data_IF_055609084584
#
_entry.id   IF_055609084584
#
_cell.length_a   1.000
_cell.length_b   1.000
_cell.length_c   1.000
_cell.angle_alpha   90.00
_cell.angle_beta   90.00
_cell.angle_gamma   90.00
#
_symmetry.space_group_name_H-M   'P 1'
#
loop_
_entity.id
_entity.type
_entity.pdbx_description
1 polymer ?
#
# COMPACT_ATOMS: atom_id res chain seq x y z
N UNK A 1 16.28 -13.50 -2.48
CA UNK A 1 16.84 -12.77 -3.74
C UNK A 1 15.08 -11.72 -3.68
N UNK A 2 15.44 -10.63 -3.61
CA UNK A 2 13.80 -10.18 -4.07
C UNK A 2 13.33 -9.91 -5.42
N UNK A 3 12.16 -10.24 -5.18
CA UNK A 3 11.76 -10.16 -6.71
C UNK A 3 10.44 -8.69 -7.20
N UNK A 4 10.93 -8.07 -6.25
CA UNK A 4 10.59 -6.31 -6.31
C UNK A 4 11.14 -5.63 -6.88
N UNK A 5 10.70 -5.61 -8.11
CA UNK A 5 11.41 -3.98 -8.53
C UNK A 5 10.70 -2.83 -8.67
N UNK A 6 11.18 -1.74 -8.96
CA UNK A 6 10.91 -0.76 -8.78
C UNK A 6 11.38 0.65 -9.85
N UNK A 7 10.69 0.84 -10.40
CA UNK A 7 10.72 1.85 -11.70
C UNK A 7 9.88 3.21 -11.19
N UNK A 8 10.51 4.54 -11.25
CA UNK A 8 10.20 5.66 -11.57
C UNK A 8 10.24 5.99 -13.20
N UNK A 9 8.88 6.62 -13.65
CA UNK A 9 8.52 7.50 -14.41
C UNK A 9 8.06 9.22 -14.41
N UNK A 10 8.55 9.70 -15.29
CA UNK A 10 7.85 11.05 -15.30
C UNK A 10 7.65 11.07 -16.36
N UNK A 11 6.67 11.46 -16.98
CA UNK A 11 6.13 11.25 -18.11
C UNK A 11 5.17 12.92 -18.12
N UNK A 12 5.11 13.82 -17.80
CA UNK A 12 4.68 15.16 -18.16
C UNK A 12 3.84 15.41 -17.24
N UNK A 13 2.62 14.81 -16.61
CA UNK A 13 1.96 14.32 -15.73
C UNK A 13 2.13 14.40 -14.46
N UNK A 14 3.46 13.93 -13.55
CA UNK A 14 3.27 14.02 -12.62
C UNK A 14 4.60 12.84 -12.64
N UNK A 15 4.96 12.64 -11.54
CA UNK A 15 6.13 11.23 -10.89
C UNK A 15 5.28 9.88 -11.27
N UNK A 16 5.66 9.03 -11.49
CA UNK A 16 4.82 7.56 -11.19
C UNK A 16 5.93 6.24 -10.57
N UNK A 17 5.28 5.61 -9.76
CA UNK A 17 6.19 4.86 -9.11
C UNK A 17 5.74 3.53 -9.55
N UNK A 18 6.18 2.15 -9.71
CA UNK A 18 5.62 0.94 -9.89
C UNK A 18 6.26 0.43 -9.49
N UNK A 19 5.61 -1.06 -8.41
CA UNK A 19 6.08 -1.69 -7.87
C UNK A 19 5.91 -3.15 -8.36
N UNK A 20 5.98 -4.27 -8.63
CA UNK A 20 5.94 -5.32 -9.03
C UNK A 20 6.30 -6.61 -8.26
N UNK A 21 5.66 -7.32 -7.79
CA UNK A 21 6.30 -8.44 -6.57
C UNK A 21 5.45 -9.58 -7.50
N UNK A 22 5.56 -10.64 -7.12
CA UNK A 22 4.95 -12.22 -6.73
C UNK A 22 4.89 -12.91 -5.66
N UNK A 23 3.59 -13.18 -5.17
CA UNK A 23 3.42 -14.09 -4.23
C UNK A 23 2.93 -14.90 -4.49
N UNK A 24 3.13 -16.46 -3.85
CA UNK A 24 2.53 -17.78 -3.41
C UNK A 24 1.23 -16.99 -2.88
N UNK A 25 -0.08 -17.05 -3.59
CA UNK A 25 -1.16 -16.92 -2.44
C UNK A 25 -2.52 -17.43 -4.00
N UNK A 26 -3.77 -17.36 -3.42
CA UNK A 26 -4.53 -16.65 -4.14
C UNK A 26 -5.07 -15.40 -4.47
N UNK A 27 -5.69 -15.02 -5.64
CA UNK A 27 -6.04 -13.53 -5.93
C UNK A 27 -7.11 -13.57 -4.51
N UNK A 28 -8.38 -13.93 -4.29
CA UNK A 28 -9.25 -13.87 -3.35
C UNK A 28 -8.20 -13.63 -2.13
N UNK A 29 -7.56 -14.28 -1.99
CA UNK A 29 -6.46 -13.96 -0.34
C UNK A 29 -5.62 -12.67 -0.56
N UNK A 30 -5.06 -12.62 -1.61
CA UNK A 30 -4.28 -11.36 -1.22
C UNK A 30 -5.29 -10.15 -1.24
N UNK A 31 -6.80 -9.81 -1.96
CA UNK A 31 -7.58 -8.89 -1.97
C UNK A 31 -8.23 -8.98 -0.39
N UNK A 32 -8.23 -10.33 0.48
CA UNK A 32 -8.53 -10.34 1.94
C UNK A 32 -7.50 -8.91 2.54
N UNK A 33 -6.19 -9.68 2.05
CA UNK A 33 -4.95 -8.74 2.71
C UNK A 33 -4.96 -7.95 2.26
N UNK A 34 -5.35 -7.09 1.64
CA UNK A 34 -5.27 -5.80 1.17
C UNK A 34 -6.40 -4.93 1.73
N UNK A 35 -7.95 -5.27 1.99
CA UNK A 35 -8.82 -4.79 2.07
C UNK A 35 -8.95 -5.22 3.89
N UNK A 36 -8.78 -6.22 4.45
CA UNK A 36 -9.07 -6.64 6.02
C UNK A 36 -7.97 -5.83 7.03
N UNK A 37 -8.52 -5.16 7.79
CA UNK A 37 -8.10 -3.66 8.59
C UNK A 37 -7.06 -4.68 9.50
N UNK A 38 -7.13 -5.97 9.76
CA UNK A 38 -6.38 -6.25 11.13
C UNK A 38 -5.30 -7.04 10.72
N UNK A 39 -5.40 -7.71 9.01
CA UNK A 39 -4.64 -8.24 8.22
C UNK A 39 -3.36 -7.02 7.71
N UNK A 40 -3.88 -6.27 7.22
CA UNK A 40 -3.80 -4.87 6.73
C UNK A 40 -2.86 -4.51 7.75
N UNK A 41 -2.82 -4.51 9.17
CA UNK A 41 -1.99 -4.20 10.36
C UNK A 41 -0.71 -4.63 10.47
N UNK A 42 -1.06 -5.97 10.38
CA UNK A 42 0.66 -6.83 10.44
C UNK A 42 1.42 -7.03 9.33
N UNK A 43 1.20 -6.01 8.39
CA UNK A 43 2.19 -5.73 7.54
C UNK A 43 2.55 -4.41 7.11
N UNK A 44 1.74 -3.69 7.58
CA UNK A 44 1.40 -2.09 7.16
C UNK A 44 1.95 -1.46 8.72
N UNK A 45 2.86 -1.73 9.50
CA UNK A 45 3.56 -0.71 10.37
C UNK A 45 1.83 -0.40 11.74
N UNK A 46 1.40 -1.05 11.52
CA UNK A 46 0.08 -1.26 12.66
C UNK A 46 -1.47 -0.76 12.33
N UNK A 47 -0.29 -0.35 11.11
CA UNK A 47 -1.75 0.65 10.32
C UNK A 47 -3.16 -0.20 9.59
N UNK A 48 -4.40 -0.15 10.01
CA UNK A 48 -5.16 -0.75 9.59
C UNK A 48 -6.18 0.06 8.36
N UNK A 49 -6.92 0.02 7.78
CA UNK A 49 -7.47 0.79 6.70
C UNK A 49 -9.29 0.33 6.83
N UNK A 50 -10.03 1.51 7.11
CA UNK A 50 -11.57 1.58 7.49
C UNK A 50 -12.06 1.93 6.16
N UNK A 51 -13.24 1.42 5.46
CA UNK A 51 -13.90 1.51 4.54
C UNK A 51 -15.24 0.69 4.40
N UNK A 52 -16.10 1.13 3.35
CA UNK A 52 -17.14 0.22 2.94
C UNK A 52 -16.98 -0.60 1.52
N UNK A 53 -15.85 -0.37 1.05
CA UNK A 53 -15.22 -0.96 -0.12
C UNK A 53 -16.67 -0.71 -1.62
N UNK A 54 -17.19 0.44 -1.06
CA UNK A 54 -17.97 0.85 -2.64
C UNK A 54 -17.28 1.52 -3.42
N UNK A 55 -17.49 1.30 -4.86
CA UNK A 55 -17.42 2.72 -5.91
C UNK A 55 -17.62 4.06 -5.03
N UNK A 56 -17.24 5.36 -5.21
CA UNK A 56 -16.97 6.45 -4.64
C UNK A 56 -17.41 6.11 -3.01
N UNK A 57 -16.99 5.46 -2.56
CA UNK A 57 -16.60 5.15 -0.89
C UNK A 57 -15.60 6.03 -0.88
N UNK A 58 -15.54 6.16 0.85
CA UNK A 58 -14.16 7.00 1.34
C UNK A 58 -13.72 5.85 1.81
N UNK A 59 -12.02 5.81 2.54
CA UNK A 59 -11.84 5.27 3.15
C UNK A 59 -10.28 6.45 4.39
N UNK A 60 -10.40 5.78 5.09
CA UNK A 60 -9.36 5.88 6.74
C UNK A 60 -8.08 4.72 6.71
N UNK A 61 -6.75 5.41 6.53
CA UNK A 61 -5.68 4.82 6.66
C UNK A 61 -5.41 4.88 8.13
N UNK A 62 -5.11 4.24 9.69
CA UNK A 62 -4.93 4.58 10.48
C UNK A 62 -3.97 3.51 11.27
N UNK A 63 -3.12 4.08 12.31
CA UNK A 63 -2.45 3.65 13.37
C UNK A 63 -3.73 3.92 14.94
N UNK A 64 -4.34 3.23 14.96
CA UNK A 64 -5.78 3.43 16.13
C UNK A 64 -5.22 4.00 17.38
N UNK A 65 -5.65 5.27 17.52
CA UNK A 65 -5.23 6.00 18.77
C UNK A 65 -4.26 6.60 18.73
N UNK A 66 -3.56 6.33 17.69
CA UNK A 66 -1.76 6.97 17.57
C UNK A 66 -1.78 8.27 16.50
N UNK A 67 -2.59 7.89 15.52
CA UNK A 67 -2.20 8.78 13.94
C UNK A 67 -2.64 8.36 13.01
N UNK A 68 -3.94 8.94 12.20
CA UNK A 68 -3.98 9.22 10.93
C UNK A 68 -2.89 9.01 9.87
N UNK A 69 -3.02 8.17 9.00
CA UNK A 69 -1.75 7.71 7.51
C UNK A 69 -2.15 8.26 6.88
N UNK A 70 -3.53 8.13 6.14
CA UNK A 70 -4.15 8.52 4.47
C UNK A 70 -5.14 8.39 4.41
N UNK A 71 -6.03 9.03 3.26
CA UNK A 71 -7.45 8.96 3.14
C UNK A 71 -7.38 8.99 1.82
N UNK A 72 -9.03 8.71 1.54
CA UNK A 72 -9.02 9.26 -0.23
C UNK A 72 -10.78 8.29 -0.28
N UNK A 73 -10.68 8.39 -1.87
CA UNK A 73 -12.19 7.72 -2.24
C UNK A 73 -11.42 6.19 -2.98
N UNK A 74 -12.05 5.85 -2.78
CA UNK A 74 -12.21 4.31 -3.99
C UNK A 74 -12.75 4.59 -5.04
N UNK A 75 -12.23 4.85 -5.86
CA UNK A 75 -12.50 5.21 -7.54
C UNK A 75 -13.04 4.11 -8.03
N UNK A 76 -12.05 2.85 -8.27
CA UNK A 76 -12.68 1.36 -8.45
C UNK A 76 -12.52 0.73 -7.32
N UNK A 77 -13.36 -0.45 -7.84
CA UNK A 77 -13.67 -1.23 -6.63
C UNK A 77 -13.86 -2.62 -7.53
N UNK A 78 -12.49 -3.31 -8.15
CA UNK A 78 -13.06 -4.97 -8.72
C UNK A 78 -12.42 -6.41 -8.41
N UNK A 79 -12.88 -6.35 -6.89
CA UNK A 79 -12.17 -7.46 -6.23
C UNK A 79 -12.59 -9.04 -7.29
N UNK A 80 -11.17 -10.26 -7.22
CA UNK A 80 -10.34 -9.97 -6.58
C UNK A 80 -9.08 -9.30 -7.19
N UNK A 81 -9.53 -8.05 -8.16
CA UNK A 81 -7.81 -7.74 -9.19
C UNK A 81 -7.80 -6.49 -9.47
N UNK A 82 -8.91 -5.79 -9.08
CA UNK A 82 -8.24 -4.11 -9.22
C UNK A 82 -8.88 -3.48 -7.75
N UNK A 83 -8.15 -2.37 -7.57
CA UNK A 83 -8.37 -1.51 -6.45
C UNK A 83 -7.63 -0.21 -7.20
N UNK A 84 -8.55 1.13 -7.32
CA UNK A 84 -7.96 2.71 -7.00
C UNK A 84 -8.59 3.49 -6.36
N UNK A 85 -7.03 4.19 -5.87
CA UNK A 85 -7.65 4.69 -4.54
C UNK A 85 -7.25 5.96 -5.26
N UNK A 86 -6.90 7.46 -4.35
CA UNK A 86 -7.19 8.84 -4.16
C UNK A 86 -6.20 8.70 -3.05
N UNK A 87 -5.36 9.24 -2.95
CA UNK A 87 -3.98 9.35 -1.79
C UNK A 87 -3.61 9.87 -1.07
N UNK A 88 -4.16 10.80 0.18
CA UNK A 88 -3.73 11.93 0.77
C UNK A 88 -3.03 11.82 1.88
N UNK A 89 -1.79 12.14 1.72
CA UNK A 89 -1.12 11.73 3.20
C UNK A 89 -0.97 12.18 4.59
N UNK A 90 -0.95 11.76 5.25
CA UNK A 90 -1.69 13.11 6.40
C UNK A 90 -0.78 12.57 8.15
N UNK A 91 0.34 12.04 7.72
CA UNK A 91 1.32 11.63 8.82
C UNK A 91 2.59 12.60 9.14
N UNK A 92 2.58 13.58 8.01
CA UNK A 92 2.89 14.90 8.27
C UNK A 92 2.98 16.27 7.39
N UNK A 93 3.17 17.30 7.82
CA UNK A 93 2.95 18.43 6.79
C UNK A 93 3.68 18.28 5.70
N UNK A 94 4.91 17.51 5.39
CA UNK A 94 5.43 17.98 4.57
C UNK A 94 4.96 16.77 3.65
N UNK A 95 4.39 15.58 3.65
CA UNK A 95 3.89 15.00 2.64
C UNK A 95 2.35 15.42 2.11
N UNK A 96 1.88 16.11 3.63
CA UNK A 96 0.40 16.43 3.37
C UNK A 96 0.09 17.72 2.13
N UNK A 97 1.56 18.53 2.32
CA UNK A 97 1.86 19.62 1.18
C UNK A 97 1.64 19.07 -0.24
N UNK A 98 1.83 17.67 -0.46
CA UNK A 98 2.14 17.20 -1.63
C UNK A 98 0.60 16.84 -2.59
N UNK A 99 -0.24 17.27 -1.83
CA UNK A 99 -1.30 16.97 -2.13
C UNK A 99 -2.03 15.61 -2.39
N UNK A 100 -3.12 15.24 -3.40
CA UNK A 100 -3.87 13.85 -3.69
C UNK A 100 -2.75 13.62 -4.52
N UNK A 101 -2.58 11.94 -4.34
CA UNK A 101 -2.27 11.46 -5.35
C UNK A 101 -3.04 10.17 -5.83
N UNK A 102 -2.54 8.96 -6.43
CA UNK A 102 -3.49 8.05 -6.63
C UNK A 102 -2.31 6.62 -6.42
N UNK A 103 -2.99 5.69 -6.51
CA UNK A 103 -2.89 4.42 -5.76
C UNK A 103 -3.38 2.81 -6.61
N UNK A 104 -2.94 2.73 -7.16
CA UNK A 104 -4.04 1.56 -7.66
C UNK A 104 -2.98 0.21 -7.38
N UNK A 105 -3.78 -1.03 -7.16
CA UNK A 105 -3.33 -2.03 -6.52
C UNK A 105 -4.22 -3.25 -7.80
N UNK A 106 -3.17 -3.59 -8.40
CA UNK A 106 -3.70 -5.04 -9.09
C UNK A 106 -3.34 -6.00 -8.89
N UNK A 107 -3.96 -6.92 -9.13
CA UNK A 107 -3.78 -8.56 -9.01
C UNK A 107 -3.88 -9.53 -9.93
N UNK A 108 -2.79 -10.28 -10.59
CA UNK A 108 -2.84 -11.11 -11.97
C UNK A 108 -2.64 -12.90 -11.56
N UNK A 109 -3.59 -13.87 -11.48
CA UNK A 109 -2.89 -14.75 -10.89
C UNK A 109 -1.76 -14.93 -11.90
N UNK A 110 -1.19 -16.33 -11.44
CA UNK A 110 0.13 -16.42 -12.04
C UNK A 110 0.24 -18.13 -12.24
N UNK A 111 0.04 -18.91 -12.96
CA UNK A 111 -0.34 -20.19 -12.20
C UNK A 111 -1.42 -20.53 -11.72
N UNK A 112 -1.46 -22.21 -11.21
CA UNK A 112 -2.46 -22.39 -10.55
C UNK A 112 -2.48 -21.73 -8.37
N UNK A 113 -0.74 -21.25 -8.27
CA UNK A 113 -0.64 -21.16 -6.90
C UNK A 113 -0.32 -19.49 -6.68
N UNK A 114 -0.19 -19.01 -7.73
CA UNK A 114 0.79 -17.57 -7.03
C UNK A 114 -0.42 -16.36 -7.97
N UNK A 115 0.17 -15.17 -7.86
CA UNK A 115 -0.11 -14.00 -8.12
C UNK A 115 0.88 -12.89 -8.24
N UNK A 116 0.54 -12.11 -9.51
CA UNK A 116 1.51 -10.98 -9.84
C UNK A 116 0.77 -10.07 -9.03
N UNK A 117 1.40 -8.92 -8.43
CA UNK A 117 1.07 -7.78 -7.28
C UNK A 117 1.22 -6.41 -8.06
N UNK A 118 0.85 -5.99 -8.91
CA UNK A 118 1.22 -4.78 -9.20
C UNK A 118 0.82 -3.43 -8.42
N UNK A 119 1.36 -2.60 -8.07
CA UNK A 119 1.38 -1.37 -7.19
C UNK A 119 1.63 -0.37 -7.76
N UNK A 120 0.50 0.86 -8.36
CA UNK A 120 1.09 1.98 -8.53
C UNK A 120 0.76 3.16 -8.14
N UNK A 121 1.66 3.57 -8.36
CA UNK A 121 1.44 5.04 -7.11
C UNK A 121 1.87 6.39 -8.11
N UNK A 122 0.75 7.16 -8.78
CA UNK A 122 0.97 8.09 -10.03
C UNK A 122 0.11 9.43 -9.46
N UNK A 123 0.40 10.45 -10.34
CA UNK A 123 -0.25 11.26 -10.22
C UNK A 123 0.12 12.03 -9.49
N UNK A 124 1.98 11.88 -8.78
CA UNK A 124 2.73 12.70 -8.11
C UNK A 124 3.22 14.21 -8.45
N UNK A 125 3.01 14.94 -7.96
CA UNK A 125 3.96 15.97 -8.69
C UNK A 125 5.31 15.86 -8.85
N UNK A 126 6.04 16.44 -9.76
CA UNK A 126 7.38 16.25 -10.04
C UNK A 126 8.24 17.08 -9.02
N UNK A 127 9.00 15.99 -8.19
CA UNK A 127 9.84 16.31 -6.86
C UNK A 127 9.16 15.77 -5.89
N UNK A 128 8.03 15.67 -6.07
CA UNK A 128 7.83 15.26 -5.01
C UNK A 128 8.47 14.22 -3.85
N UNK A 129 7.97 14.60 -3.03
CA UNK A 129 8.57 14.08 -1.40
C UNK A 129 8.80 12.54 -1.26
N UNK A 130 9.94 12.02 -1.85
CA UNK A 130 9.70 10.41 -1.42
C UNK A 130 9.32 9.62 -0.50
N UNK A 131 8.93 10.24 0.62
CA UNK A 131 8.04 9.78 2.10
C UNK A 131 6.91 9.60 1.06
N UNK A 132 6.37 9.65 0.44
CA UNK A 132 4.65 9.18 -0.06
C UNK A 132 4.84 7.64 -0.53
N UNK A 133 5.88 7.18 -1.04
CA UNK A 133 6.05 6.11 -2.04
C UNK A 133 7.45 4.92 -1.00
N UNK A 134 7.77 5.79 -0.41
CA UNK A 134 9.86 4.87 0.15
C UNK A 134 9.28 4.16 1.48
N UNK A 135 7.95 3.40 1.50
CA UNK A 135 7.30 2.82 2.60
C UNK A 135 7.19 1.35 2.00
N UNK A 136 6.72 1.53 0.82
CA UNK A 136 6.01 0.59 -0.46
C UNK A 136 7.03 -0.75 -0.18
N UNK A 137 7.98 -0.71 -0.34
CA UNK A 137 9.06 -1.88 0.05
C UNK A 137 8.77 -3.17 0.74
N UNK A 138 9.24 -2.22 2.48
CA UNK A 138 8.84 -2.63 3.26
C UNK A 138 7.42 -3.16 3.25
N UNK A 139 6.29 -2.51 2.95
CA UNK A 139 5.11 -3.38 3.20
C UNK A 139 4.73 -4.49 2.15
N UNK A 140 5.35 -4.36 1.21
CA UNK A 140 4.86 -5.51 -0.19
C UNK A 140 5.60 -6.51 0.64
N UNK A 141 7.12 -6.46 1.40
CA UNK A 141 7.87 -7.45 1.92
C UNK A 141 7.47 -7.97 2.62
N UNK A 142 6.59 -7.63 4.04
CA UNK A 142 6.03 -7.76 4.84
C UNK A 142 4.24 -8.75 4.53
N UNK A 143 3.67 -7.85 3.29
CA UNK A 143 2.86 -8.95 2.78
C UNK A 143 2.98 -10.02 2.31
N UNK A 144 4.11 -10.23 1.30
CA UNK A 144 4.51 -11.73 1.23
C UNK A 144 4.71 -12.53 1.96
N UNK A 145 5.89 -11.66 2.96
CA UNK A 145 6.07 -12.81 3.88
C UNK A 145 4.70 -13.44 4.76
N UNK A 146 3.60 -12.38 5.11
CA UNK A 146 2.53 -12.92 5.90
C UNK A 146 2.11 -13.97 4.68
N UNK A 147 1.73 -13.70 3.95
CA UNK A 147 0.61 -14.78 3.08
C UNK A 147 1.53 -16.16 2.71
N UNK A 148 2.65 -16.06 2.29
CA UNK A 148 3.69 -17.18 2.02
C UNK A 148 3.79 -17.95 3.26
N UNK A 149 3.85 -17.67 4.64
CA UNK A 149 4.40 -18.38 6.44
C UNK A 149 3.23 -18.29 7.11
N UNK A 150 2.10 -17.14 6.90
CA UNK A 150 1.50 -16.87 8.28
C UNK A 150 2.31 -16.36 9.33
N UNK A 151 3.55 -15.90 9.27
CA UNK A 151 4.31 -14.68 9.91
C UNK A 151 4.53 -13.64 9.82
N UNK A 152 4.70 -12.31 10.78
CA UNK A 152 5.41 -11.06 10.56
C UNK A 152 6.14 -10.99 10.22
N UNK A 153 6.65 -10.08 8.92
CA UNK A 153 8.12 -9.85 8.46
C UNK A 153 8.48 -8.57 10.08
N UNK A 154 9.23 -9.48 10.43
CA UNK A 154 10.05 -8.60 11.73
C UNK A 154 11.18 -7.71 11.26
N UNK A 155 11.32 -5.96 10.91
CA UNK A 155 12.81 -5.48 11.23
C UNK A 155 12.89 -4.35 11.78
N UNK A 156 13.90 -3.81 12.30
CA UNK A 156 14.00 -2.58 12.87
C UNK A 156 13.11 -1.63 12.71
N UNK A 157 12.92 -1.32 11.32
CA UNK A 157 12.12 -0.50 11.01
C UNK A 157 10.91 -0.04 11.13
N UNK A 158 10.24 -2.13 11.18
CA UNK A 158 8.66 -2.66 11.74
C UNK A 158 8.78 -2.24 12.72
N UNK A 159 9.34 -2.69 13.71
CA UNK A 159 9.30 -2.44 15.13
C UNK A 159 9.55 -1.02 15.75
N UNK A 160 10.08 -0.15 15.33
CA UNK A 160 10.54 0.81 15.41
C UNK A 160 8.98 2.09 15.37
N UNK A 161 8.49 1.93 14.32
CA UNK A 161 6.96 2.03 13.82
C UNK A 161 5.44 1.57 14.85
N UNK A 162 6.02 0.55 15.04
CA UNK A 162 5.04 -0.09 15.97
C UNK A 162 5.27 -0.06 17.38
N UNK A 163 6.04 0.54 18.18
CA UNK A 163 6.52 1.29 19.18
C UNK A 163 6.28 2.90 19.32
N UNK A 164 5.21 3.35 17.76
CA UNK A 164 4.97 4.55 18.00
C UNK A 164 6.06 5.25 17.56
N UNK A 165 7.04 5.18 16.65
CA UNK A 165 8.20 5.75 16.36
C UNK A 165 7.58 6.92 15.48
N UNK A 166 8.08 7.34 14.91
CA UNK A 166 7.86 8.50 13.78
C UNK A 166 7.59 8.09 12.83
N UNK A 167 6.47 9.14 11.80
CA UNK A 167 6.21 8.83 11.11
C UNK A 167 6.46 9.78 9.84
N UNK A 168 7.46 10.65 10.12
CA UNK A 168 7.89 11.76 9.36
C UNK A 168 8.75 11.74 8.37
#
# INVERSE_FOLDING_TARGET
MSDEQLYTVVDGRGAMTVFEIYIKTSPERLWEAITDSEMRKRYSFGVGIESDWQEGSEYLARVPGVIDISSGENVEVDPPRRLVQTFKALWSEDVGREGTSRVTWEIEPVGDDSCQLRVIHDQLPEGANNQLWGGWPMILSGLKTLLETGEDLTTPASLMYAKGGTWS
#
